data_IF_375637942378
#
_entry.id   IF_375637942378
#
_cell.length_a   1.000
_cell.length_b   1.000
_cell.length_c   1.000
_cell.angle_alpha   90.00
_cell.angle_beta   90.00
_cell.angle_gamma   90.00
#
_symmetry.space_group_name_H-M   'P 1'
#
loop_
_entity.id
_entity.type
_entity.pdbx_description
1 polymer ?
#
# COMPACT_ATOMS: atom_id res chain seq x y z
N UNK A 1 11.69 19.21 6.48
CA UNK A 1 12.03 19.70 8.05
C UNK A 1 11.55 18.39 8.56
N UNK A 2 12.65 18.37 9.93
CA UNK A 2 12.52 17.25 10.74
C UNK A 2 11.00 17.48 11.46
N UNK A 3 10.57 15.41 11.82
CA UNK A 3 9.24 15.89 13.04
C UNK A 3 10.12 16.62 14.29
N UNK A 4 8.99 17.05 14.59
CA UNK A 4 9.92 17.89 16.04
C UNK A 4 9.80 16.85 17.25
N UNK A 5 9.75 15.78 17.56
CA UNK A 5 10.12 14.89 18.51
C UNK A 5 11.58 14.38 18.08
N UNK A 6 12.07 14.42 16.92
CA UNK A 6 13.89 14.44 16.43
C UNK A 6 14.52 16.19 16.93
N UNK A 7 13.71 17.14 16.72
CA UNK A 7 13.87 18.45 17.00
C UNK A 7 12.89 19.46 17.70
N UNK A 8 12.68 19.19 19.16
CA UNK A 8 11.36 19.73 19.97
C UNK A 8 11.57 21.32 19.61
N UNK A 9 12.89 21.69 18.87
CA UNK A 9 12.90 23.79 19.04
C UNK A 9 12.18 24.01 18.02
N UNK A 10 11.79 23.34 16.71
CA UNK A 10 10.69 23.41 15.61
C UNK A 10 9.43 24.12 16.00
N UNK A 11 8.64 23.24 16.93
CA UNK A 11 7.65 23.76 17.45
C UNK A 11 7.51 25.23 18.03
N UNK A 12 8.55 25.92 18.44
CA UNK A 12 8.48 27.37 19.01
C UNK A 12 9.14 28.13 18.01
N UNK A 13 10.16 27.60 17.15
CA UNK A 13 10.83 28.52 16.10
C UNK A 13 9.89 29.49 15.41
N UNK A 14 10.42 30.73 15.59
CA UNK A 14 9.80 32.04 14.99
C UNK A 14 9.66 32.20 13.42
N UNK A 15 10.05 31.35 12.49
CA UNK A 15 9.72 30.90 11.29
C UNK A 15 8.45 29.91 10.94
N UNK A 16 8.35 29.49 11.99
CA UNK A 16 7.64 28.59 11.79
C UNK A 16 6.06 28.23 12.64
N UNK A 17 6.44 29.48 13.40
CA UNK A 17 5.26 29.92 14.52
C UNK A 17 3.47 29.80 14.09
N UNK A 18 3.77 30.97 13.13
CA UNK A 18 2.58 30.92 12.29
C UNK A 18 1.97 30.30 11.51
N UNK A 19 1.97 28.94 11.39
CA UNK A 19 1.96 27.98 10.55
C UNK A 19 1.12 27.24 11.30
N UNK A 20 0.06 27.01 11.64
CA UNK A 20 -0.52 26.51 12.71
C UNK A 20 -1.55 25.45 12.02
N UNK A 21 -1.59 25.55 10.49
CA UNK A 21 -2.58 24.54 9.69
C UNK A 21 -1.71 23.60 8.64
N UNK A 22 -2.38 22.37 8.78
CA UNK A 22 -1.81 21.31 7.50
C UNK A 22 -1.71 21.57 6.31
N UNK A 23 -1.37 23.03 5.75
CA UNK A 23 -2.00 23.25 4.36
C UNK A 23 -1.49 21.97 3.08
N UNK A 24 -1.64 22.06 1.64
CA UNK A 24 -1.41 21.36 0.78
C UNK A 24 0.01 21.02 0.84
N UNK A 25 0.61 22.16 0.49
CA UNK A 25 2.10 22.70 0.32
C UNK A 25 2.93 21.92 0.89
N UNK A 26 2.54 21.74 2.51
CA UNK A 26 3.69 21.05 2.95
C UNK A 26 3.63 19.84 3.32
N UNK A 27 5.36 19.84 3.29
CA UNK A 27 5.81 17.54 3.79
C UNK A 27 4.96 17.63 4.67
N UNK A 28 5.37 16.09 4.63
CA UNK A 28 4.41 15.07 5.77
C UNK A 28 4.61 15.57 7.14
N UNK A 29 5.89 15.87 7.28
CA UNK A 29 7.03 16.28 8.84
C UNK A 29 5.79 17.84 9.25
N UNK A 30 5.98 18.69 8.62
CA UNK A 30 5.59 19.96 8.81
C UNK A 30 4.30 20.04 8.76
N UNK A 31 3.40 18.76 8.06
CA UNK A 31 1.97 18.86 8.77
C UNK A 31 1.73 18.18 10.07
N UNK A 32 2.73 17.45 10.50
CA UNK A 32 2.80 16.36 11.84
C UNK A 32 2.71 17.84 12.73
N UNK A 33 4.08 18.03 12.50
CA UNK A 33 4.73 19.56 13.23
C UNK A 33 3.46 20.73 13.26
N UNK A 34 2.71 21.28 12.59
CA UNK A 34 1.30 21.90 12.34
C UNK A 34 0.45 21.60 13.34
N UNK A 35 -0.09 20.71 12.91
CA UNK A 35 -1.41 19.66 13.82
C UNK A 35 -1.09 19.78 15.31
N UNK A 36 0.47 19.77 15.56
CA UNK A 36 0.90 19.43 17.04
C UNK A 36 1.01 21.14 17.75
N UNK A 37 1.22 21.89 16.77
CA UNK A 37 1.14 23.34 17.04
C UNK A 37 -0.28 23.81 17.76
N UNK A 38 -1.06 23.58 16.78
CA UNK A 38 -2.72 23.94 16.84
C UNK A 38 -2.79 22.85 17.95
N UNK A 39 -2.79 21.91 18.63
CA UNK A 39 -3.27 20.86 19.43
C UNK A 39 -2.90 21.90 20.55
N UNK A 40 -1.78 22.12 20.78
CA UNK A 40 -1.42 22.93 21.79
C UNK A 40 -1.35 24.11 22.15
N UNK A 41 -1.88 24.52 21.01
CA UNK A 41 -2.48 26.60 21.27
C UNK A 41 -3.96 25.89 21.95
N UNK A 42 -4.91 25.41 20.81
CA UNK A 42 -6.23 25.11 21.40
C UNK A 42 -6.25 24.42 23.02
N UNK A 43 -5.27 23.72 23.14
CA UNK A 43 -5.40 22.98 24.55
C UNK A 43 -4.85 24.53 25.93
N UNK A 44 -4.56 25.12 25.63
CA UNK A 44 -3.98 26.07 26.04
C UNK A 44 -4.80 27.16 26.33
N UNK A 45 -5.16 27.43 24.98
CA UNK A 45 -6.59 28.47 25.46
C UNK A 45 -7.94 28.20 25.85
N UNK A 46 -7.71 26.68 25.42
CA UNK A 46 -9.39 25.94 26.40
C UNK A 46 -8.78 25.92 28.24
N UNK A 47 -7.60 25.18 28.22
CA UNK A 47 -7.43 25.38 29.44
C UNK A 47 -7.46 26.71 30.51
N UNK A 48 -7.00 27.66 29.74
CA UNK A 48 -7.68 29.55 30.35
C UNK A 48 -9.12 29.67 30.29
N UNK A 49 -9.96 29.37 29.63
CA UNK A 49 -11.35 29.90 29.17
C UNK A 49 -12.34 28.93 30.21
N UNK A 50 -11.60 27.79 30.57
CA UNK A 50 -12.57 26.74 31.64
C UNK A 50 -11.95 26.32 32.39
N UNK A 51 -10.86 26.62 32.59
CA UNK A 51 -10.11 26.06 34.25
C UNK A 51 -9.97 24.39 34.45
N UNK A 52 -9.99 23.69 33.68
CA UNK A 52 -10.11 22.45 34.00
C UNK A 52 -9.35 21.49 33.74
N UNK A 53 -8.16 20.77 34.68
CA UNK A 53 -7.10 20.40 34.40
C UNK A 53 -7.03 19.19 33.23
N UNK A 54 -8.14 18.46 32.70
CA UNK A 54 -9.20 17.77 31.99
C UNK A 54 -8.45 18.09 30.74
N UNK A 55 -8.57 18.92 30.70
CA UNK A 55 -8.10 19.86 29.15
C UNK A 55 -6.71 19.61 28.38
N UNK A 56 -5.64 20.07 29.68
CA UNK A 56 -4.09 19.36 29.18
C UNK A 56 -4.30 17.77 29.34
N UNK A 57 -5.02 17.39 29.92
CA UNK A 57 -4.65 15.87 29.63
C UNK A 57 -5.16 15.31 28.42
N UNK A 58 -6.40 15.67 28.14
CA UNK A 58 -6.65 15.46 26.57
C UNK A 58 -5.66 15.87 25.68
N UNK A 59 -5.36 17.11 25.52
CA UNK A 59 -4.34 17.41 24.66
C UNK A 59 -2.93 16.45 24.75
N UNK A 60 -2.77 16.12 25.82
CA UNK A 60 -1.34 15.81 26.03
C UNK A 60 -1.48 13.73 25.28
N UNK A 61 -2.94 13.38 25.43
CA UNK A 61 -3.35 11.87 24.82
C UNK A 61 -3.31 12.22 23.60
N UNK A 62 -3.89 13.86 23.15
CA UNK A 62 -4.02 13.60 21.10
C UNK A 62 -2.26 13.98 21.02
N UNK A 63 -1.50 14.52 21.55
CA UNK A 63 -0.13 14.64 20.90
C UNK A 63 0.37 13.30 21.57
N UNK A 64 0.11 12.39 21.94
CA UNK A 64 0.83 11.37 22.26
C UNK A 64 0.16 9.72 20.90
N UNK A 65 -0.93 10.32 20.57
CA UNK A 65 -1.94 9.79 19.39
C UNK A 65 -0.76 10.13 18.15
N UNK A 66 -0.13 11.15 18.00
CA UNK A 66 0.34 11.93 16.87
C UNK A 66 1.69 11.23 16.72
N UNK A 67 2.55 11.39 17.91
CA UNK A 67 3.45 10.50 18.00
C UNK A 67 3.70 8.77 17.34
N UNK A 68 2.84 8.42 18.00
CA UNK A 68 2.33 6.98 17.84
C UNK A 68 2.17 6.70 16.06
N UNK A 69 1.49 7.40 15.39
CA UNK A 69 0.97 7.89 14.03
C UNK A 69 2.67 7.77 13.35
N UNK A 70 3.51 8.72 14.25
CA UNK A 70 4.72 8.71 13.26
C UNK A 70 5.45 7.89 13.48
N UNK A 71 5.74 7.08 14.55
CA UNK A 71 6.67 5.99 14.75
C UNK A 71 5.71 4.81 14.02
N UNK A 72 4.57 4.89 13.46
CA UNK A 72 3.84 3.34 12.47
C UNK A 72 4.42 3.68 11.50
N UNK A 73 4.66 5.27 10.68
CA UNK A 73 5.02 5.30 9.53
C UNK A 73 6.43 4.86 9.37
N UNK A 74 7.65 4.98 10.30
CA UNK A 74 9.00 4.70 9.89
C UNK A 74 8.90 2.46 10.42
N UNK A 75 7.72 2.07 11.24
CA UNK A 75 7.72 0.82 11.17
C UNK A 75 6.91 -0.35 10.05
N UNK A 76 6.42 1.13 8.83
CA UNK A 76 5.82 0.54 7.77
C UNK A 76 7.01 -0.08 6.79
N UNK A 77 8.46 -0.11 7.34
CA UNK A 77 9.66 -0.87 6.47
C UNK A 77 9.62 -1.73 7.00
N UNK A 78 8.88 -2.88 5.94
CA UNK A 78 8.59 -4.28 5.89
C UNK A 78 9.94 -4.70 5.73
N UNK A 79 10.22 -6.01 7.06
CA UNK A 79 11.32 -6.21 6.62
C UNK A 79 11.55 -6.66 5.27
N UNK A 80 12.72 -6.84 4.69
CA UNK A 80 12.42 -7.22 2.99
C UNK A 80 13.38 -8.27 2.98
N UNK A 81 12.53 -9.06 2.98
CA UNK A 81 12.38 -10.70 2.55
C UNK A 81 12.55 -10.30 0.83
N UNK A 82 14.03 -10.22 0.35
CA UNK A 82 14.25 -10.77 -1.08
C UNK A 82 13.44 -11.43 -1.54
N UNK A 83 13.13 -11.36 -3.04
CA UNK A 83 12.14 -12.42 -3.60
C UNK A 83 13.22 -12.70 -4.65
N UNK A 84 13.55 -13.90 -4.52
CA UNK A 84 14.31 -14.35 -5.25
C UNK A 84 13.03 -15.66 -6.00
N UNK A 85 12.70 -14.90 -7.02
CA UNK A 85 11.95 -15.75 -8.51
C UNK A 85 11.46 -14.86 -8.68
N UNK A 86 11.85 -14.07 -9.86
CA UNK A 86 11.84 -12.98 -10.85
C UNK A 86 10.74 -13.78 -11.58
N UNK A 87 9.44 -13.97 -11.57
CA UNK A 87 8.50 -13.61 -12.66
C UNK A 87 8.06 -12.18 -12.31
N UNK A 88 8.83 -12.00 -13.75
CA UNK A 88 8.66 -10.67 -14.64
C UNK A 88 6.76 -9.77 -14.70
N UNK A 89 6.34 -9.54 -13.72
CA UNK A 89 4.99 -8.71 -13.64
C UNK A 89 4.67 -7.95 -14.95
N UNK A 90 4.18 -8.30 -16.33
CA UNK A 90 3.48 -8.14 -17.14
C UNK A 90 3.35 -6.92 -17.23
N UNK A 91 3.08 -5.98 -18.01
CA UNK A 91 2.34 -4.24 -17.55
C UNK A 91 0.89 -4.50 -18.36
N UNK A 92 0.45 -5.77 -19.01
CA UNK A 92 -0.84 -5.69 -19.43
C UNK A 92 -1.32 -7.00 -18.93
N UNK A 93 -0.45 -7.35 -18.07
CA UNK A 93 -1.05 -8.68 -17.43
C UNK A 93 -0.88 -8.62 -15.86
N UNK A 94 -0.70 -7.57 -15.05
CA UNK A 94 -0.16 -7.37 -13.71
C UNK A 94 -0.43 -8.94 -12.51
N UNK A 95 -1.41 -9.66 -12.64
CA UNK A 95 -2.23 -10.72 -11.84
C UNK A 95 -1.85 -11.99 -12.35
N UNK A 96 -1.09 -11.85 -13.90
CA UNK A 96 -0.74 -12.93 -14.23
C UNK A 96 -1.92 -13.88 -14.45
N UNK A 97 -3.05 -13.46 -15.02
CA UNK A 97 -4.18 -14.46 -15.40
C UNK A 97 -4.12 -15.04 -16.82
N UNK A 98 -4.53 -16.17 -17.03
CA UNK A 98 -5.25 -16.60 -18.03
C UNK A 98 -5.48 -15.61 -19.03
N UNK A 99 -5.34 -14.87 -20.36
CA UNK A 99 -6.43 -14.20 -21.30
C UNK A 99 -6.96 -15.22 -22.44
N UNK A 100 -7.49 -14.17 -23.52
CA UNK A 100 -8.28 -15.15 -24.41
C UNK A 100 -7.11 -14.90 -25.26
N UNK A 101 -6.25 -13.95 -25.46
CA UNK A 101 -4.84 -13.52 -26.51
C UNK A 101 -3.82 -14.54 -26.12
N UNK A 102 -3.46 -15.56 -25.07
CA UNK A 102 -3.17 -15.98 -24.74
C UNK A 102 -3.05 -17.53 -25.48
N UNK A 103 -4.10 -17.78 -25.73
CA UNK A 103 -4.50 -19.07 -26.30
C UNK A 103 -3.58 -18.57 -27.68
N UNK A 104 -3.33 -17.85 -28.79
CA UNK A 104 -2.82 -17.58 -29.45
C UNK A 104 -1.04 -17.03 -29.40
N UNK A 105 -1.16 -16.07 -28.97
CA UNK A 105 0.55 -15.85 -28.31
C UNK A 105 0.92 -16.45 -27.59
N UNK A 106 0.68 -17.03 -26.81
CA UNK A 106 1.54 -17.34 -25.24
C UNK A 106 0.86 -18.69 -24.98
N UNK A 107 0.85 -19.77 -26.35
CA UNK A 107 -0.51 -21.36 -25.77
C UNK A 107 0.38 -22.12 -24.64
N UNK A 108 1.71 -21.99 -24.30
CA UNK A 108 2.41 -22.65 -23.22
C UNK A 108 2.65 -21.84 -21.87
N UNK A 109 1.86 -21.14 -21.72
CA UNK A 109 1.97 -20.02 -20.21
C UNK A 109 2.15 -20.73 -18.90
N UNK A 110 3.21 -20.10 -18.98
CA UNK A 110 3.76 -20.53 -17.56
C UNK A 110 2.75 -20.29 -15.80
N UNK A 111 3.34 -20.97 -15.57
CA UNK A 111 2.59 -20.83 -13.89
C UNK A 111 3.35 -19.45 -13.18
N UNK A 112 2.15 -19.01 -12.68
CA UNK A 112 2.62 -17.85 -11.70
C UNK A 112 2.50 -18.20 -10.51
N UNK A 113 3.52 -19.13 -9.91
CA UNK A 113 3.62 -19.34 -8.57
C UNK A 113 4.06 -18.09 -7.79
N UNK A 114 3.42 -17.54 -7.36
CA UNK A 114 4.14 -15.97 -6.15
C UNK A 114 3.21 -16.26 -5.14
N UNK A 115 3.72 -17.13 -4.26
CA UNK A 115 2.74 -16.61 -2.87
C UNK A 115 2.89 -14.85 -2.60
N UNK A 116 1.62 -14.57 -1.90
CA UNK A 116 1.73 -13.36 -1.57
C UNK A 116 2.93 -12.94 -0.78
N UNK A 117 3.39 -11.77 -1.55
CA UNK A 117 4.58 -11.02 -1.00
C UNK A 117 4.36 -9.78 -0.96
N UNK A 118 4.65 -8.94 0.07
CA UNK A 118 4.31 -7.17 0.46
C UNK A 118 5.08 -6.61 -1.12
N UNK A 119 5.91 -7.33 -1.91
CA UNK A 119 7.07 -6.79 -3.05
C UNK A 119 6.36 -7.19 -3.91
N UNK A 120 6.29 -8.30 -4.10
CA UNK A 120 5.04 -8.67 -4.96
C UNK A 120 3.71 -7.92 -5.30
N UNK A 121 3.12 -7.39 -4.30
CA UNK A 121 1.93 -6.51 -4.46
C UNK A 121 2.44 -4.96 -4.83
N UNK A 122 3.68 -4.58 -4.61
CA UNK A 122 4.14 -3.13 -4.41
C UNK A 122 4.58 -3.50 -6.06
N UNK A 123 4.78 -4.42 -6.64
CA UNK A 123 5.39 -4.37 -8.00
C UNK A 123 4.20 -4.28 -8.92
N UNK A 124 3.14 -5.44 -8.80
CA UNK A 124 1.87 -5.15 -9.01
C UNK A 124 1.42 -3.64 -9.07
N UNK A 125 1.24 -3.20 -8.09
CA UNK A 125 0.50 -1.97 -7.20
C UNK A 125 1.58 -0.24 -8.36
N UNK A 126 2.34 -1.45 -8.85
CA UNK A 126 3.74 -0.06 -9.45
C UNK A 126 3.21 -0.38 -10.88
N UNK A 127 2.88 -1.57 -11.56
CA UNK A 127 2.83 -1.69 -13.05
C UNK A 127 1.40 -1.22 -13.29
N UNK A 128 0.38 -1.20 -12.55
CA UNK A 128 -1.05 -0.74 -12.10
C UNK A 128 -0.86 0.78 -12.51
N UNK A 129 -0.16 1.71 -11.74
CA UNK A 129 -0.23 3.19 -11.90
C UNK A 129 0.19 3.65 -13.29
N UNK A 130 1.27 2.66 -13.78
CA UNK A 130 2.15 2.88 -14.65
C UNK A 130 1.52 3.09 -16.31
N UNK A 131 0.78 2.28 -16.15
CA UNK A 131 -0.59 1.33 -17.10
C UNK A 131 -1.65 2.46 -17.41
N UNK A 132 -2.00 3.56 -16.46
CA UNK A 132 -3.26 3.85 -15.85
C UNK A 132 -2.74 5.77 -16.46
N UNK A 133 -1.13 5.81 -16.21
CA UNK A 133 -0.76 6.89 -16.36
C UNK A 133 -0.30 7.02 -17.91
N UNK A 134 0.14 5.55 -18.38
CA UNK A 134 0.78 5.80 -20.01
C UNK A 134 -0.62 6.08 -21.01
N UNK A 135 -2.26 5.20 -19.99
CA UNK A 135 -3.21 4.79 -21.02
C UNK A 135 -3.98 6.64 -21.32
N UNK A 136 -3.47 7.66 -20.48
CA UNK A 136 -4.07 8.97 -19.79
C UNK A 136 -3.03 9.71 -19.94
N UNK A 137 -2.43 9.37 -20.97
CA UNK A 137 -0.94 10.77 -21.27
C UNK A 137 -1.25 12.00 -21.72
N UNK A 138 -2.76 12.17 -21.78
CA UNK A 138 -3.15 13.63 -22.18
C UNK A 138 -3.36 14.48 -20.97
N UNK A 139 -3.44 13.70 -20.05
CA UNK A 139 -3.90 14.33 -18.78
C UNK A 139 -2.17 14.55 -18.14
N UNK A 140 -1.89 15.66 -17.63
CA UNK A 140 -1.02 15.95 -16.52
C UNK A 140 -0.83 16.01 -15.46
N UNK A 141 -2.35 15.94 -14.76
CA UNK A 141 -2.78 15.42 -13.17
C UNK A 141 -3.00 14.09 -12.90
N UNK A 142 -2.56 13.27 -13.87
CA UNK A 142 -2.75 12.41 -13.53
C UNK A 142 -1.84 11.43 -12.28
N UNK A 143 -0.57 11.81 -12.37
CA UNK A 143 0.71 11.52 -11.62
C UNK A 143 0.37 12.29 -10.26
N UNK A 144 -0.82 13.68 -9.81
CA UNK A 144 -1.17 13.28 -8.63
C UNK A 144 -2.55 12.54 -8.15
N UNK A 145 -2.69 11.53 -8.81
CA UNK A 145 -3.70 10.38 -8.45
C UNK A 145 -3.85 9.67 -7.09
N UNK A 146 -2.25 9.56 -6.97
CA UNK A 146 -1.83 8.35 -6.31
C UNK A 146 -0.79 9.04 -4.56
N UNK A 147 -0.76 10.67 -4.53
CA UNK A 147 0.06 11.05 -3.71
C UNK A 147 -0.30 11.11 -2.52
N UNK A 148 -1.61 11.02 -2.05
CA UNK A 148 -1.89 11.60 -0.80
C UNK A 148 -2.41 9.49 -0.34
N UNK A 149 -2.19 9.58 1.04
CA UNK A 149 -2.55 8.41 1.27
C UNK A 149 -3.98 8.64 1.70
N UNK A 150 -5.13 8.85 1.35
CA UNK A 150 -6.85 8.66 1.10
C UNK A 150 -6.63 7.97 -0.57
N UNK A 151 -6.10 8.91 -1.14
CA UNK A 151 -6.21 8.33 -2.74
C UNK A 151 -5.30 6.71 -2.95
N UNK A 152 -4.43 6.45 -2.17
CA UNK A 152 -4.03 5.11 -2.22
C UNK A 152 -4.76 4.46 -1.54
N UNK A 153 -5.30 4.61 -0.49
CA UNK A 153 -6.30 3.84 0.62
C UNK A 153 -7.30 3.37 -0.55
N UNK A 154 -8.00 4.67 -1.47
CA UNK A 154 -8.88 4.27 -2.52
C UNK A 154 -8.40 3.65 -3.25
N UNK A 155 -7.30 3.86 -4.06
CA UNK A 155 -6.79 2.64 -5.03
C UNK A 155 -6.82 0.98 -4.82
N UNK A 156 -5.94 1.18 -3.09
CA UNK A 156 -5.92 -0.45 -2.70
C UNK A 156 -7.62 -1.04 -2.67
N UNK A 157 -8.70 0.26 -2.15
CA UNK A 157 -9.98 -0.29 -1.55
C UNK A 157 -10.23 -0.91 -2.99
N UNK A 158 -10.19 -0.21 -4.53
CA UNK A 158 -10.48 -0.75 -5.61
C UNK A 158 -10.48 -2.00 -6.03
N UNK A 159 -8.62 -2.15 -5.86
CA UNK A 159 -7.92 -3.48 -6.46
C UNK A 159 -8.17 -4.29 -5.85
N UNK A 160 -9.21 -4.83 -4.55
CA UNK A 160 -9.77 -5.97 -4.14
C UNK A 160 -10.74 -6.95 -5.09
N UNK A 161 -11.34 -6.07 -6.31
CA UNK A 161 -11.81 -6.45 -7.37
C UNK A 161 -11.34 -7.84 -8.00
N UNK A 162 -9.86 -7.49 -8.35
CA UNK A 162 -8.95 -8.19 -8.67
C UNK A 162 -7.65 -9.12 -8.44
N UNK A 163 -7.63 -10.46 -8.65
CA UNK A 163 -7.15 -11.28 -8.53
C UNK A 163 -6.28 -12.38 -9.11
N UNK A 164 -5.51 -12.88 -8.78
CA UNK A 164 -5.02 -14.47 -9.55
C UNK A 164 -6.02 -15.08 -9.55
N UNK A 165 -6.17 -15.39 -10.37
CA UNK A 165 -7.14 -17.08 -10.44
C UNK A 165 -6.86 -18.18 -10.15
N UNK A 166 -6.56 -19.20 -9.67
CA UNK A 166 -6.40 -20.61 -9.43
C UNK A 166 -5.87 -21.05 -10.22
N UNK A 167 -6.09 -20.56 -11.65
CA UNK A 167 -5.55 -21.40 -12.98
C UNK A 167 -5.11 -20.08 -13.67
N UNK A 168 -3.50 -20.33 -13.58
CA UNK A 168 -2.65 -19.60 -14.43
C UNK A 168 -2.07 -19.84 -15.48
N UNK A 169 -1.89 -21.47 -15.91
CA UNK A 169 -1.26 -22.17 -17.16
C UNK A 169 -2.56 -22.33 -18.14
N UNK A 170 -1.27 -22.64 -19.26
CA UNK A 170 -2.60 -22.54 -20.67
C UNK A 170 -1.24 -24.43 -20.88
N UNK A 171 -1.86 -25.74 -20.60
CA UNK A 171 -3.26 -25.92 -20.73
C UNK A 171 -2.91 -26.01 -19.09
N UNK A 172 -4.44 -26.09 -18.73
CA UNK A 172 -4.56 -26.25 -16.81
C UNK A 172 -3.92 -27.78 -16.82
N UNK A 173 -3.49 -27.41 -15.30
CA UNK A 173 -2.73 -28.56 -14.86
C UNK A 173 -3.96 -29.36 -14.12
N UNK A 174 -4.73 -30.07 -14.93
CA UNK A 174 -5.78 -31.05 -14.77
C UNK A 174 -5.01 -32.59 -14.42
N UNK A 175 -4.00 -32.60 -14.62
CA UNK A 175 -3.52 -33.96 -14.05
C UNK A 175 -2.99 -33.95 -13.15
N UNK A 176 -1.94 -32.61 -12.48
CA UNK A 176 -1.82 -32.39 -11.10
C UNK A 176 -3.04 -32.32 -10.16
N UNK A 177 -4.80 -32.11 -10.34
CA UNK A 177 -5.50 -32.11 -9.34
C UNK A 177 -6.02 -33.26 -9.14
N UNK A 178 -5.97 -34.50 -10.24
CA UNK A 178 -6.28 -35.51 -10.00
C UNK A 178 -5.16 -36.32 -9.68
N UNK A 179 -4.15 -36.39 -9.77
CA UNK A 179 -3.36 -36.81 -8.67
C UNK A 179 -3.44 -36.28 -7.19
N UNK A 180 -3.59 -34.49 -7.15
CA UNK A 180 -4.16 -34.47 -5.45
C UNK A 180 -5.54 -35.40 -5.27
N UNK A 181 -6.60 -35.46 -6.24
CA UNK A 181 -7.63 -35.92 -5.79
C UNK A 181 -7.65 -37.37 -5.35
N UNK A 182 -6.92 -38.42 -6.08
CA UNK A 182 -6.75 -39.62 -6.44
C UNK A 182 -5.61 -40.43 -5.91
N UNK A 183 -4.79 -39.64 -5.83
CA UNK A 183 -3.31 -40.06 -5.26
C UNK A 183 -2.57 -41.17 -6.18
N UNK A 184 -1.92 -42.13 -5.81
CA UNK A 184 -1.84 -43.69 -6.21
C UNK A 184 -2.88 -44.40 -5.74
N UNK A 185 -4.06 -44.82 -7.35
CA UNK A 185 -4.70 -45.80 -6.80
C UNK A 185 -4.00 -46.81 -6.47
N UNK A 186 -4.77 -47.64 -5.17
CA UNK A 186 -4.12 -48.74 -5.05
C UNK A 186 -4.78 -50.18 -6.07
N UNK A 187 -5.11 -50.00 -6.90
CA UNK A 187 -5.07 -50.84 -8.48
C UNK A 187 -3.79 -51.21 -9.25
N UNK A 188 -2.96 -49.99 -8.99
CA UNK A 188 -1.79 -49.48 -9.66
C UNK A 188 -1.78 -49.55 -11.22
N UNK A 189 -2.57 -49.60 -11.60
CA UNK A 189 -3.12 -48.69 -12.79
C UNK A 189 -2.55 -47.23 -13.02
N UNK A 190 -1.80 -46.85 -13.93
CA UNK A 190 -2.04 -45.95 -14.22
C UNK A 190 -3.42 -44.94 -14.97
N UNK A 191 -3.32 -44.04 -13.93
CA UNK A 191 -4.23 -42.88 -15.03
C UNK A 191 -4.19 -42.65 -16.72
N UNK A 192 -4.90 -43.09 -17.27
CA UNK A 192 -5.15 -43.19 -18.74
C UNK A 192 -6.03 -41.74 -18.91
N UNK A 193 -5.80 -40.67 -19.30
CA UNK A 193 -6.65 -39.33 -19.45
C UNK A 193 -6.68 -39.02 -21.35
N UNK A 194 -7.78 -39.16 -21.42
CA UNK A 194 -7.92 -38.82 -23.21
C UNK A 194 -8.33 -37.52 -23.17
#
# INVERSE_FOLDING_TARGET
MSFWVNEPTILFNKKYITQIWPYSYLTYDEKLNAITRFVILITLLGYVLLNRFIIIVLGLIVVGIIVLLYKKKEGLLFPYYGVNDQHEIEQNNPFGNVLMTDYKFNPNKKEVTADYTPDLENSINRKIKDFIVQENNDNNEIYNLFNNIGDQFSFEQNNRQFYTNPSTTIPNKQDDFLSFCFGTLPSEKPLTIY
#
